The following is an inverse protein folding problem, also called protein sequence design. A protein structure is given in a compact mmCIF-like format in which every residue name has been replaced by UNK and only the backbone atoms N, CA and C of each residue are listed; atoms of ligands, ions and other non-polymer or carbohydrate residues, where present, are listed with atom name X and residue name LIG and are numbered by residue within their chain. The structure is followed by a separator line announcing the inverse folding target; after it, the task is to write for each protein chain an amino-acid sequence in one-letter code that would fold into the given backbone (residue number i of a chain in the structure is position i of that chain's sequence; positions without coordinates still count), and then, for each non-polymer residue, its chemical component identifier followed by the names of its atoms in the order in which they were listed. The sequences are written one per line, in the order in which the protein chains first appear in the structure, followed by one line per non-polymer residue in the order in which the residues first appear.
data_IF_264251514760
#
_entry.id   IF_264251514760
#
_cell.length_a   1.000
_cell.length_b   1.000
_cell.length_c   1.000
_cell.angle_alpha   90.00
_cell.angle_beta   90.00
_cell.angle_gamma   90.00
#
_symmetry.space_group_name_H-M   'P 1'
#
loop_
_entity.id
_entity.type
_entity.pdbx_description
1 polymer ?
#
# COMPACT_ATOMS: atom_id res chain seq x y z
N UNK A 1 -23.40 -10.77 -17.30
CA UNK A 1 -23.87 -9.96 -17.56
C UNK A 1 -24.18 -8.66 -16.39
N UNK A 2 -23.49 -7.48 -16.13
CA UNK A 2 -24.06 -6.92 -15.26
C UNK A 2 -23.92 -5.58 -16.38
N UNK A 3 -25.06 -5.00 -16.26
CA UNK A 3 -25.31 -3.87 -17.02
C UNK A 3 -24.87 -2.29 -15.76
N UNK A 4 -24.50 -1.34 -16.47
CA UNK A 4 -23.77 -0.19 -15.79
C UNK A 4 -25.00 0.56 -14.79
N UNK A 5 -25.93 0.55 -15.49
CA UNK A 5 -27.12 1.29 -14.17
C UNK A 5 -27.03 0.11 -13.29
N UNK A 6 -27.38 -1.14 -13.03
CA UNK A 6 -27.03 -2.02 -11.92
C UNK A 6 -25.98 -2.11 -10.91
N UNK A 7 -24.40 -1.73 -11.66
CA UNK A 7 -23.41 -1.74 -10.77
C UNK A 7 -23.36 -0.53 -10.23
N UNK A 8 -23.92 0.88 -10.45
CA UNK A 8 -24.17 2.10 -9.82
C UNK A 8 -25.04 1.83 -8.44
N UNK A 9 -26.07 0.89 -8.68
CA UNK A 9 -26.60 0.60 -7.53
C UNK A 9 -26.24 -0.04 -7.01
N UNK A 10 -25.47 -1.07 -7.39
CA UNK A 10 -24.84 -2.23 -5.81
C UNK A 10 -23.92 -0.92 -5.33
N UNK A 11 -22.93 -0.26 -6.13
CA UNK A 11 -22.34 0.79 -5.24
C UNK A 11 -22.53 1.49 -4.44
N UNK A 12 -24.19 2.36 -4.75
CA UNK A 12 -24.67 2.94 -3.94
C UNK A 12 -25.32 2.32 -3.24
N UNK A 13 -25.66 1.43 -3.14
CA UNK A 13 -26.60 0.72 -1.88
C UNK A 13 -25.45 0.00 -0.90
N UNK A 14 -24.03 -0.21 -1.46
CA UNK A 14 -22.64 -0.30 -0.64
C UNK A 14 -22.87 0.99 0.30
N UNK A 15 -22.79 2.14 -0.47
CA UNK A 15 -22.84 3.14 0.25
C UNK A 15 -23.18 3.66 1.66
N UNK A 16 -25.01 3.32 1.09
CA UNK A 16 -25.73 3.51 1.70
C UNK A 16 -25.50 2.54 3.59
N UNK A 17 -25.12 0.92 3.13
CA UNK A 17 -24.76 0.32 3.98
C UNK A 17 -24.24 0.63 4.93
N UNK A 18 -23.18 1.20 3.92
CA UNK A 18 -21.68 1.80 5.08
C UNK A 18 -22.04 2.81 6.08
N UNK A 19 -22.69 3.96 5.24
CA UNK A 19 -22.96 4.77 6.39
C UNK A 19 -23.61 4.81 7.64
N UNK A 20 -24.43 3.45 7.66
CA UNK A 20 -24.51 3.71 8.86
C UNK A 20 -24.35 2.85 10.25
N UNK A 21 -22.47 2.40 9.45
CA UNK A 21 -22.18 2.03 10.55
C UNK A 21 -21.36 2.84 11.46
N UNK A 22 -20.78 2.38 12.94
CA UNK A 22 -19.42 2.85 13.69
C UNK A 22 -18.51 2.92 12.70
N UNK A 23 -17.71 4.48 13.31
CA UNK A 23 -15.99 4.11 12.82
C UNK A 23 -15.32 3.04 13.75
N UNK A 24 -14.81 2.36 13.44
CA UNK A 24 -13.70 1.46 13.82
C UNK A 24 -13.04 1.81 14.80
N UNK A 25 -12.61 2.35 15.95
CA UNK A 25 -11.31 2.68 16.59
C UNK A 25 -10.31 1.47 16.71
N UNK A 26 -9.52 1.72 15.52
CA UNK A 26 -8.06 0.65 15.95
C UNK A 26 -6.92 1.23 16.54
N UNK A 27 -6.72 0.99 17.94
CA UNK A 27 -5.27 0.90 18.72
C UNK A 27 -4.15 1.07 18.62
N UNK A 28 -4.28 -0.12 17.62
CA UNK A 28 -2.88 -0.68 16.64
C UNK A 28 -2.14 0.51 15.45
N UNK A 29 -3.47 1.39 15.33
CA UNK A 29 -2.51 2.46 14.31
C UNK A 29 -2.68 3.59 14.67
N UNK A 30 -1.62 4.48 14.99
CA UNK A 30 -1.43 5.61 15.09
C UNK A 30 -1.12 6.77 13.80
N UNK A 31 -2.09 7.42 13.59
CA UNK A 31 -2.06 8.05 12.62
C UNK A 31 -1.15 9.53 12.62
N UNK A 32 -0.02 10.29 11.90
CA UNK A 32 1.03 11.05 12.59
C UNK A 32 0.74 12.40 11.58
N UNK A 33 0.08 13.62 11.51
CA UNK A 33 -0.44 14.70 10.54
C UNK A 33 0.57 15.74 10.38
N UNK A 34 0.91 15.89 9.35
CA UNK A 34 2.14 16.91 8.93
C UNK A 34 1.27 18.11 8.72
N UNK A 35 0.85 18.96 9.65
CA UNK A 35 -0.39 20.08 9.18
C UNK A 35 0.39 21.19 8.73
N UNK A 36 -0.31 22.06 8.59
CA UNK A 36 0.30 23.17 7.64
C UNK A 36 1.71 23.82 8.49
N UNK A 37 1.05 24.64 10.01
CA UNK A 37 1.72 24.60 10.83
C UNK A 37 3.03 23.93 10.55
N UNK A 38 3.60 22.63 10.94
CA UNK A 38 4.77 21.73 11.03
C UNK A 38 5.26 22.36 9.45
N UNK A 39 4.11 22.55 8.14
CA UNK A 39 5.39 22.84 7.12
C UNK A 39 5.63 23.70 6.86
N UNK A 40 4.90 25.09 7.84
CA UNK A 40 5.53 26.71 7.61
C UNK A 40 6.96 26.89 8.87
N UNK A 41 6.62 25.88 9.45
CA UNK A 41 7.98 25.81 10.73
C UNK A 41 9.21 25.15 10.14
N UNK A 42 9.02 24.14 9.05
CA UNK A 42 10.13 23.62 8.32
C UNK A 42 10.58 24.42 6.85
N UNK A 43 9.53 25.84 6.39
CA UNK A 43 9.98 26.42 5.28
C UNK A 43 9.53 26.29 4.28
N UNK A 44 8.14 24.89 4.10
CA UNK A 44 7.31 24.98 3.17
C UNK A 44 7.39 23.61 3.00
N UNK A 45 7.21 22.86 1.64
CA UNK A 45 7.16 22.03 1.39
C UNK A 45 7.79 21.62 -0.28
N UNK A 46 8.88 20.42 -0.27
CA UNK A 46 8.90 19.54 0.54
C UNK A 46 9.77 18.98 1.94
N UNK A 47 9.06 18.41 2.81
CA UNK A 47 9.96 18.74 4.29
C UNK A 47 10.98 18.10 4.40
N UNK A 48 12.10 18.61 5.55
CA UNK A 48 13.29 17.81 5.11
C UNK A 48 13.51 16.80 5.50
N UNK A 49 14.40 15.82 4.86
CA UNK A 49 14.70 13.90 5.11
C UNK A 49 14.63 14.14 6.37
N UNK A 50 15.53 14.54 6.81
CA UNK A 50 15.97 14.45 8.40
C UNK A 50 14.86 14.44 9.50
N UNK A 51 13.68 15.25 8.96
CA UNK A 51 12.42 15.24 10.08
C UNK A 51 11.98 14.06 10.02
N UNK A 52 11.82 13.35 8.65
CA UNK A 52 11.34 11.90 8.39
C UNK A 52 12.27 10.71 9.10
N UNK A 53 13.62 11.37 9.22
CA UNK A 53 14.54 10.20 9.83
C UNK A 53 14.54 9.80 11.80
N UNK A 54 14.12 11.55 11.72
CA UNK A 54 14.10 11.64 12.95
C UNK A 54 12.40 10.99 13.79
N UNK A 55 11.49 11.06 12.93
CA UNK A 55 10.16 10.66 13.20
C UNK A 55 10.60 8.93 13.18
N UNK A 56 10.84 8.41 12.02
CA UNK A 56 11.24 7.05 12.19
C UNK A 56 12.60 6.68 13.18
N UNK A 57 13.24 6.92 13.71
CA UNK A 57 13.95 6.98 14.64
C UNK A 57 13.28 7.06 16.13
N UNK A 58 11.98 7.99 16.43
CA UNK A 58 11.34 8.42 17.48
C UNK A 58 10.45 7.06 17.75
N UNK A 59 9.93 6.44 16.98
CA UNK A 59 9.32 5.47 16.56
C UNK A 59 9.44 3.78 16.73
N UNK A 60 10.96 4.02 17.02
CA UNK A 60 11.65 2.95 17.16
C UNK A 60 11.34 2.16 18.56
N UNK A 61 11.10 0.87 18.61
CA UNK A 61 10.44 0.10 20.09
C UNK A 61 9.12 0.60 20.33
N UNK A 62 8.08 1.65 19.94
CA UNK A 62 7.35 1.45 20.44
C UNK A 62 6.39 1.48 19.18
N UNK A 63 6.36 1.28 17.91
CA UNK A 63 5.77 1.10 16.37
C UNK A 63 6.37 -0.15 16.01
N UNK A 64 5.47 -1.27 15.85
CA UNK A 64 6.12 -1.96 14.85
C UNK A 64 6.31 -1.91 13.40
N UNK A 65 6.08 -1.01 13.16
CA UNK A 65 6.03 -0.72 11.57
C UNK A 65 6.01 1.31 11.75
N UNK A 66 6.90 1.83 10.85
CA UNK A 66 6.81 3.19 10.48
C UNK A 66 6.68 3.23 8.86
N UNK A 67 5.56 3.87 8.70
CA UNK A 67 5.42 4.51 7.25
C UNK A 67 5.15 5.57 6.72
N UNK A 68 5.80 5.63 5.81
CA UNK A 68 6.25 6.65 4.77
C UNK A 68 5.75 7.20 3.81
N UNK A 69 4.95 7.99 3.02
CA UNK A 69 4.97 8.66 1.89
C UNK A 69 5.62 9.66 1.27
N UNK A 70 7.16 9.44 1.22
CA UNK A 70 7.94 10.70 0.82
C UNK A 70 7.81 10.69 -0.40
N UNK A 71 7.89 11.83 -0.69
CA UNK A 71 8.37 12.61 -2.01
C UNK A 71 8.76 12.22 -3.08
N UNK A 72 9.00 11.51 -4.08
CA UNK A 72 10.09 10.74 -5.34
C UNK A 72 10.86 11.73 -5.47
N UNK A 73 10.90 13.38 -5.62
CA UNK A 73 11.79 13.96 -6.54
C UNK A 73 12.98 13.92 -5.79
N UNK A 74 13.46 13.85 -4.91
CA UNK A 74 14.57 13.73 -3.81
C UNK A 74 15.77 13.21 -4.47
N UNK A 75 16.82 13.82 -4.55
CA UNK A 75 18.05 13.60 -5.12
C UNK A 75 18.62 14.12 -4.23
N UNK A 76 19.87 13.47 -3.55
CA UNK A 76 20.91 13.32 -3.46
C UNK A 76 21.91 14.48 -2.61
N UNK A 77 21.09 14.44 -0.87
CA UNK A 77 21.87 15.73 0.18
C UNK A 77 22.36 14.83 1.27
N UNK A 78 23.21 15.43 1.91
CA UNK A 78 23.31 14.68 3.33
C UNK A 78 22.89 14.21 4.44
N UNK A 79 21.35 15.31 3.76
CA UNK A 79 19.80 14.11 4.58
C UNK A 79 19.67 12.85 4.25
N UNK A 80 20.04 12.54 2.90
CA UNK A 80 19.50 11.58 2.57
C UNK A 80 20.55 10.07 3.02
N UNK A 81 21.56 10.57 3.66
CA UNK A 81 22.04 9.66 4.28
C UNK A 81 21.07 8.97 5.54
N UNK A 82 20.98 10.39 6.31
CA UNK A 82 20.63 10.01 7.38
C UNK A 82 18.99 9.09 7.12
N UNK A 83 18.42 9.79 6.47
CA UNK A 83 16.86 8.87 6.00
C UNK A 83 17.57 7.58 5.69
N UNK A 84 18.16 6.88 4.84
CA UNK A 84 18.81 5.90 4.65
C UNK A 84 19.24 5.08 6.14
N UNK A 85 19.92 5.36 6.31
CA UNK A 85 20.28 4.52 7.74
C UNK A 85 18.87 4.75 8.98
N UNK A 86 18.02 5.76 8.93
CA UNK A 86 16.88 5.61 9.73
C UNK A 86 15.80 4.45 9.04
N UNK A 87 15.90 3.93 8.06
CA UNK A 87 15.25 3.08 7.14
C UNK A 87 15.81 1.69 7.20
N UNK A 88 16.91 2.06 7.22
CA UNK A 88 17.71 0.39 7.13
C UNK A 88 17.62 -0.25 8.97
N UNK A 89 17.42 0.35 9.88
CA UNK A 89 18.05 0.41 11.30
C UNK A 89 16.19 0.12 11.74
N UNK A 90 14.87 0.33 11.31
CA UNK A 90 13.91 0.52 11.89
C UNK A 90 12.95 0.10 10.45
N UNK A 91 11.99 -1.26 11.39
CA UNK A 91 10.93 -1.83 10.30
C UNK A 91 10.40 -0.56 9.58
N UNK A 92 10.58 -0.11 7.97
CA UNK A 92 9.78 1.24 7.88
C UNK A 92 9.25 0.82 5.89
N UNK A 93 8.08 1.30 5.58
CA UNK A 93 7.37 0.76 4.67
C UNK A 93 7.50 2.02 3.74
N UNK A 94 7.83 1.92 2.45
CA UNK A 94 7.40 3.19 1.76
C UNK A 94 6.41 3.12 1.06
N UNK A 95 5.94 4.17 0.55
CA UNK A 95 5.37 4.08 -0.75
C UNK A 95 5.56 4.09 -1.97
N UNK A 96 5.02 3.24 -2.84
CA UNK A 96 5.35 3.57 -4.25
C UNK A 96 3.94 3.75 -5.26
N UNK A 97 4.63 4.71 -6.50
CA UNK A 97 3.63 4.80 -7.28
C UNK A 97 3.80 4.07 -8.71
N UNK A 98 2.92 3.57 -9.34
CA UNK A 98 2.75 2.64 -10.61
C UNK A 98 2.66 3.80 -11.58
N UNK A 99 3.94 3.41 -12.94
CA UNK A 99 3.92 4.57 -13.81
C UNK A 99 3.20 3.80 -15.21
N UNK A 100 3.16 4.59 -16.28
CA UNK A 100 3.03 4.34 -17.69
C UNK A 100 4.46 4.07 -18.03
N UNK A 101 5.59 4.59 -17.72
CA UNK A 101 6.57 4.53 -18.06
C UNK A 101 7.47 3.10 -17.75
N UNK A 102 8.22 2.17 -18.71
CA UNK A 102 8.72 0.87 -18.30
C UNK A 102 10.05 1.47 -17.21
N UNK A 103 10.13 1.87 -16.29
CA UNK A 103 11.21 1.66 -15.36
C UNK A 103 11.09 0.81 -14.30
N UNK A 104 11.67 -0.09 -14.29
CA UNK A 104 11.71 -1.12 -13.46
C UNK A 104 12.58 -1.04 -12.18
N UNK A 105 11.96 -1.20 -11.34
CA UNK A 105 13.11 -1.91 -10.46
C UNK A 105 12.16 -2.42 -8.60
N UNK A 106 11.46 -3.29 -8.85
CA UNK A 106 10.53 -3.98 -7.65
C UNK A 106 11.16 -4.57 -6.64
N UNK A 107 10.68 -4.26 -4.97
CA UNK A 107 11.44 -4.85 -4.25
C UNK A 107 11.18 -6.35 -4.45
N UNK A 108 12.01 -6.86 -3.67
CA UNK A 108 11.69 -8.77 -3.73
C UNK A 108 11.36 -8.88 -2.56
N UNK A 109 9.62 -9.15 -2.51
CA UNK A 109 9.10 -9.54 -1.82
C UNK A 109 8.76 -11.18 -2.13
N UNK A 110 9.46 -11.70 -1.34
CA UNK A 110 8.69 -13.43 -1.29
C UNK A 110 7.08 -13.45 -1.52
N UNK A 111 6.83 -14.00 -3.04
CA UNK A 111 5.52 -14.84 -2.49
C UNK A 111 5.19 -16.09 -3.21
N UNK A 112 4.53 -16.63 -2.34
CA UNK A 112 4.13 -18.44 -3.30
C UNK A 112 2.59 -17.99 -3.41
N UNK A 113 2.76 -18.56 -4.59
CA UNK A 113 1.77 -19.18 -5.31
C UNK A 113 0.75 -20.42 -5.56
N UNK A 114 -0.22 -20.21 -5.25
CA UNK A 114 -1.13 -21.63 -5.26
C UNK A 114 -2.61 -21.36 -6.43
N UNK A 115 -2.10 -22.68 -6.69
CA UNK A 115 -2.84 -22.45 -8.20
C UNK A 115 -2.23 -21.75 -9.70
N UNK A 116 -3.39 -21.52 -10.49
CA UNK A 116 -2.85 -20.69 -11.58
C UNK A 116 -2.11 -19.13 -11.33
N UNK A 117 -1.84 -19.01 -12.63
CA UNK A 117 -0.88 -17.90 -12.60
C UNK A 117 -1.42 -16.83 -12.30
N UNK A 118 -1.58 -15.87 -10.76
CA UNK A 118 -2.11 -15.05 -10.55
C UNK A 118 -1.84 -14.20 -11.46
N UNK A 119 -1.57 -13.78 -12.21
CA UNK A 119 -0.97 -11.89 -13.52
C UNK A 119 -2.05 -12.45 -14.05
N UNK A 120 -3.06 -13.62 -14.59
CA UNK A 120 -4.02 -13.67 -15.82
C UNK A 120 -5.02 -12.27 -15.18
N UNK A 121 -5.05 -12.78 -13.62
CA UNK A 121 -6.27 -11.72 -13.11
C UNK A 121 -5.88 -10.31 -12.17
N UNK A 122 -4.61 -9.83 -12.40
CA UNK A 122 -4.40 -8.72 -11.08
C UNK A 122 -4.56 -7.55 -12.25
N UNK A 123 -4.69 -6.61 -11.50
CA UNK A 123 -3.81 -5.15 -12.85
C UNK A 123 -2.68 -5.37 -13.23
N UNK A 124 -2.59 -4.95 -14.12
CA UNK A 124 -1.24 -4.92 -14.57
C UNK A 124 -0.76 -3.44 -14.57
N UNK A 125 0.73 -2.92 -14.76
CA UNK A 125 1.06 -1.75 -14.85
C UNK A 125 2.11 -1.64 -15.80
N UNK A 126 2.56 -0.68 -16.95
CA UNK A 126 3.48 -0.88 -17.48
C UNK A 126 5.65 -0.71 -16.98
N UNK A 127 4.71 -0.02 -15.68
CA UNK A 127 6.05 0.12 -14.82
C UNK A 127 5.69 0.50 -13.12
N UNK A 128 6.49 0.20 -12.66
CA UNK A 128 6.74 0.64 -11.31
C UNK A 128 7.92 2.14 -10.97
N UNK A 129 7.91 3.36 -10.46
CA UNK A 129 8.42 4.17 -10.17
C UNK A 129 9.21 3.96 -9.08
N UNK A 130 10.62 3.40 -8.84
CA UNK A 130 11.15 3.11 -8.25
C UNK A 130 11.70 4.48 -7.20
N UNK A 131 12.05 4.55 -5.80
CA UNK A 131 12.04 5.12 -4.76
C UNK A 131 13.70 4.82 -4.25
N UNK A 132 14.54 6.02 -4.19
CA UNK A 132 15.97 5.83 -3.88
C UNK A 132 16.75 5.01 -2.95
N UNK A 133 15.73 4.88 -1.87
CA UNK A 133 15.72 4.76 -0.82
C UNK A 133 15.04 2.50 -0.68
N UNK A 134 16.01 2.36 -0.01
CA UNK A 134 16.03 0.47 0.42
C UNK A 134 15.05 0.76 2.30
N UNK A 135 14.15 0.15 2.00
CA UNK A 135 13.64 -0.07 2.89
C UNK A 135 13.34 -1.43 3.20
N UNK A 136 12.40 -1.58 4.58
CA UNK A 136 12.15 -3.20 5.04
C UNK A 136 11.10 -3.52 3.97
N UNK A 137 9.95 -2.91 3.33
CA UNK A 137 9.12 -2.81 2.82
C UNK A 137 8.77 -2.04 1.67
N UNK A 138 8.47 -1.95 0.23
CA UNK A 138 7.58 -1.25 -0.30
C UNK A 138 7.05 -1.47 -0.91
N UNK A 139 5.16 -0.53 -0.72
CA UNK A 139 3.82 -1.26 -1.14
C UNK A 139 3.63 0.21 -2.44
N UNK A 140 2.35 -0.29 -3.11
CA UNK A 140 1.85 0.25 -4.19
C UNK A 140 0.56 1.24 -3.33
N UNK A 141 0.19 2.26 -4.05
CA UNK A 141 -0.47 3.15 -3.33
C UNK A 141 -1.91 3.04 -4.32
N UNK A 142 -1.30 3.20 -5.60
CA UNK A 142 -2.31 2.94 -6.74
C UNK A 142 -3.54 2.55 -6.85
N UNK A 143 -4.74 3.07 -7.18
CA UNK A 143 -6.37 2.81 -6.97
C UNK A 143 -6.99 3.24 -8.38
N UNK A 144 -7.67 2.48 -8.16
CA UNK A 144 -8.83 2.73 -9.76
C UNK A 144 -10.08 2.96 -8.55
N UNK A 145 -10.61 4.39 -9.10
CA UNK A 145 -11.91 4.90 -8.97
C UNK A 145 -13.03 3.62 -9.89
N UNK A 146 -14.21 3.73 -9.06
CA UNK A 146 -15.56 2.87 -9.69
C UNK A 146 -16.17 3.79 -10.85
N UNK A 147 -17.21 3.28 -11.26
CA UNK A 147 -17.54 3.77 -12.70
C UNK A 147 -18.35 5.39 -12.42
N UNK A 148 -18.44 5.39 -10.88
CA UNK A 148 -18.41 7.07 -10.59
C UNK A 148 -17.98 7.30 -9.88
N UNK A 149 -16.97 7.39 -10.53
CA UNK A 149 -15.23 8.65 -9.78
C UNK A 149 -14.89 8.07 -8.51
N UNK A 150 -15.64 7.24 -7.34
CA UNK A 150 -15.31 7.00 -6.16
C UNK A 150 -14.54 6.10 -6.07
N UNK A 151 -13.55 5.81 -5.57
CA UNK A 151 -12.51 4.58 -5.09
C UNK A 151 -13.16 3.80 -4.00
N UNK A 152 -14.06 2.62 -3.63
CA UNK A 152 -14.27 1.77 -3.10
C UNK A 152 -13.22 0.49 -2.95
N UNK A 153 -12.64 0.27 -3.38
CA UNK A 153 -11.94 -1.34 -3.61
C UNK A 153 -10.65 -1.38 -3.93
N UNK A 154 -9.91 -1.30 -2.86
CA UNK A 154 -7.74 -1.38 -3.46
C UNK A 154 -7.18 -2.45 -3.85
N UNK A 155 -6.95 -2.84 -4.85
CA UNK A 155 -5.90 -4.11 -4.90
C UNK A 155 -4.96 -4.24 -3.90
N UNK A 156 -4.77 -5.56 -3.81
CA UNK A 156 -4.27 -5.89 -2.38
C UNK A 156 -2.59 -6.43 -3.32
N UNK A 157 -2.55 -7.01 -4.80
CA UNK A 157 -1.47 -7.25 -4.90
C UNK A 157 -1.84 -6.67 -6.82
N UNK A 158 -0.60 -6.25 -7.72
CA UNK A 158 -0.90 -6.03 -8.96
C UNK A 158 0.29 -6.52 -9.46
N UNK A 159 0.31 -6.53 -10.99
CA UNK A 159 1.69 -6.80 -11.46
C UNK A 159 1.97 -6.39 -12.31
N UNK A 160 3.57 -6.04 -12.32
CA UNK A 160 4.35 -5.13 -13.56
C UNK A 160 5.06 -6.02 -14.21
N UNK A 161 5.56 -6.20 -15.31
CA UNK A 161 5.98 -7.51 -15.84
C UNK A 161 5.96 -9.10 -15.38
N UNK A 162 6.57 -9.71 -15.26
CA UNK A 162 6.38 -11.10 -14.67
C UNK A 162 6.42 -11.08 -13.40
N UNK A 163 6.46 -9.73 -12.22
CA UNK A 163 7.02 -9.94 -10.71
C UNK A 163 5.25 -8.97 -10.45
N UNK A 164 5.43 -9.59 -9.53
CA UNK A 164 4.25 -9.24 -8.23
C UNK A 164 4.62 -8.39 -7.12
N UNK A 165 3.66 -7.15 -6.83
CA UNK A 165 3.70 -6.35 -6.09
C UNK A 165 2.73 -5.94 -5.32
N UNK A 166 3.50 -5.91 -4.09
CA UNK A 166 2.08 -5.54 -3.00
C UNK A 166 1.39 -4.12 -2.49
N UNK A 167 0.09 -4.16 -2.55
CA UNK A 167 0.05 -2.72 -1.78
C UNK A 167 0.61 -2.13 -0.69
N UNK A 168 0.68 -1.01 -0.58
CA UNK A 168 0.84 -0.44 0.75
C UNK A 168 0.41 -0.84 1.73
N UNK A 169 -0.49 -1.02 1.96
CA UNK A 169 -1.59 -2.06 2.76
C UNK A 169 -1.26 -3.32 3.45
N UNK A 170 -1.02 -3.87 2.69
CA UNK A 170 -0.45 -5.58 2.66
C UNK A 170 0.79 -5.32 2.99
N UNK A 171 1.93 -4.65 2.51
CA UNK A 171 2.87 -4.79 3.22
C UNK A 171 3.40 -3.75 4.35
N UNK A 172 2.56 -2.98 4.60
CA UNK A 172 2.64 -2.59 6.27
C UNK A 172 2.07 -3.59 6.90
N UNK A 173 1.01 -4.39 6.96
CA UNK A 173 0.69 -5.49 7.50
C UNK A 173 2.31 -6.73 7.34
N UNK A 174 2.17 -7.20 6.78
CA UNK A 174 3.58 -7.88 6.29
C UNK A 174 4.93 -7.50 6.97
N UNK A 175 5.10 -6.80 7.41
CA UNK A 175 5.93 -5.84 7.99
C UNK A 175 6.31 -5.68 9.01
N UNK A 176 4.65 -4.77 9.54
CA UNK A 176 4.51 -5.12 11.38
C UNK A 176 4.75 -6.73 11.59
N UNK A 177 4.17 -7.65 11.23
CA UNK A 177 4.04 -9.21 11.62
C UNK A 177 5.38 -9.75 11.74
N UNK A 178 6.37 -8.95 11.13
CA UNK A 178 7.72 -9.69 10.43
C UNK A 178 8.11 -10.50 9.54
N UNK A 179 6.86 -11.14 9.04
CA UNK A 179 7.14 -12.01 7.96
C UNK A 179 7.84 -12.06 6.30
N UNK A 180 9.07 -12.48 5.80
CA UNK A 180 9.66 -12.24 5.03
C UNK A 180 8.71 -12.42 3.51
N UNK A 181 7.07 -13.19 3.82
CA UNK A 181 6.70 -13.31 2.24
C UNK A 181 5.15 -13.10 2.11
N UNK A 182 4.00 -13.51 1.77
CA UNK A 182 2.89 -13.24 1.26
C UNK A 182 2.59 -14.91 0.48
N UNK A 183 1.45 -15.08 0.69
CA UNK A 183 0.66 -16.28 -0.09
C UNK A 183 -0.32 -15.73 -0.97
N UNK A 184 -0.72 -16.41 -1.80
CA UNK A 184 -1.56 -15.79 -3.11
C UNK A 184 -2.52 -17.11 -4.07
N UNK A 185 -3.89 -17.28 -3.45
CA UNK A 185 -4.06 -18.31 -4.33
C UNK A 185 -5.23 -18.15 -5.28
N UNK A 186 -4.58 -18.71 -6.21
CA UNK A 186 -6.13 -18.61 -8.00
C UNK A 186 -6.73 -19.87 -7.90
N UNK A 187 -8.13 -19.46 -8.54
CA UNK A 187 -8.79 -20.31 -9.39
C UNK A 187 -9.21 -20.32 -10.47
N UNK A 188 -9.71 -21.00 -11.00
CA UNK A 188 -10.36 -20.66 -12.83
C UNK A 188 -11.40 -19.31 -12.63
N UNK A 189 -11.57 -18.73 -11.73
CA UNK A 189 -12.18 -17.69 -12.11
C UNK A 189 -11.58 -16.25 -11.17
N UNK A 190 -10.57 -16.23 -10.82
CA UNK A 190 -9.65 -15.43 -10.46
C UNK A 190 -9.06 -15.85 -8.84
N UNK A 191 -7.99 -14.58 -8.46
CA UNK A 191 -7.91 -14.55 -7.05
C UNK A 191 -9.00 -14.63 -6.21
N UNK A 192 -8.60 -15.94 -5.63
CA UNK A 192 -9.25 -16.52 -4.34
C UNK A 192 -9.26 -15.73 -3.06
N UNK A 193 -7.63 -15.81 -1.95
CA UNK A 193 -7.72 -15.02 -1.05
C UNK A 193 -5.83 -14.58 -1.42
N UNK A 194 -5.70 -13.73 0.05
CA UNK A 194 -4.53 -13.53 -0.10
C UNK A 194 -4.41 -14.07 1.79
N UNK A 195 -2.73 -13.83 1.76
CA UNK A 195 -2.48 -14.71 3.20
C UNK A 195 -1.06 -13.89 3.66
N UNK A 196 -0.80 -13.46 4.74
CA UNK A 196 0.92 -13.33 5.31
C UNK A 196 0.80 -14.48 5.91
N UNK A 197 1.69 -15.28 5.98
CA UNK A 197 1.91 -16.50 6.97
C UNK A 197 1.76 -15.93 8.31
N UNK A 198 1.13 -16.98 9.34
CA UNK A 198 0.03 -17.01 10.32
C UNK A 198 -0.16 -15.76 10.53
N UNK A 199 -1.38 -15.14 9.71
CA UNK A 199 -2.32 -14.20 9.77
C UNK A 199 -3.53 -14.95 8.94
N UNK A 200 -4.40 -14.46 9.26
CA UNK A 200 -5.79 -14.81 8.84
C UNK A 200 -5.77 -14.34 7.34
N UNK A 201 -7.03 -15.49 7.11
CA UNK A 201 -6.69 -15.58 5.33
C UNK A 201 -7.40 -14.04 5.45
N UNK A 202 -7.46 -13.67 4.16
CA UNK A 202 -7.95 -12.32 3.27
C UNK A 202 -8.30 -12.35 1.91
N UNK A 203 -9.94 -12.38 2.27
CA UNK A 203 -10.69 -12.60 0.91
C UNK A 203 -10.63 -11.59 0.34
N UNK A 204 -10.67 -11.80 -1.27
CA UNK A 204 -10.48 -10.72 -2.22
C UNK A 204 -11.59 -11.39 -3.62
N UNK A 205 -11.99 -10.07 -4.26
CA UNK A 205 -12.57 -10.74 -5.38
C UNK A 205 -11.14 -10.80 -6.70
N UNK A 206 -11.90 -11.27 -7.54
CA UNK A 206 -11.13 -11.70 -8.48
C UNK A 206 -9.70 -11.00 -8.79
N UNK A 207 -9.89 -9.50 -8.69
CA UNK A 207 -8.39 -9.19 -9.35
C UNK A 207 -7.85 -8.59 -7.78
N UNK A 208 -7.57 -9.32 -7.07
CA UNK A 208 -7.08 -9.42 -5.60
C UNK A 208 -7.91 -7.92 -5.07
N UNK A 209 -8.76 -7.25 -5.12
CA UNK A 209 -9.45 -5.85 -4.35
C UNK A 209 -10.42 -6.49 -2.85
N UNK A 210 -10.06 -5.58 -1.98
CA UNK A 210 -10.75 -5.71 -1.06
C UNK A 210 -11.39 -4.09 -0.51
N UNK A 211 -12.97 -4.30 0.04
CA UNK A 211 -13.64 -3.21 -0.32
C UNK A 211 -12.94 -2.82 1.50
N UNK A 212 -12.94 -0.96 1.01
CA UNK A 212 -12.46 -0.12 2.07
C UNK A 212 -14.04 0.48 2.35
N UNK A 213 -14.10 0.75 3.52
CA UNK A 213 -14.99 1.80 4.07
C UNK A 213 -14.19 3.14 4.75
N UNK A 214 -14.48 3.86 4.42
CA UNK A 214 -14.06 5.51 4.56
C UNK A 214 -15.37 5.85 5.65
N UNK A 215 -15.37 5.63 7.07
CA UNK A 215 -15.62 6.54 8.15
C UNK A 215 -15.13 7.39 7.96
N UNK A 216 -15.49 8.59 7.52
CA UNK A 216 -15.00 10.20 7.97
C UNK A 216 -15.87 10.76 8.87
#
# INVERSE_FOLDING_TARGET
WNPTPLQILELKTFDWLMAGQEPLQDEMILLVDLDEEIVEAYGGYPLPRSLYATMIERTQGTAGVTVLMPDPDLRGSVEDEKLAKALLHNPAVLAYTASNQATQVGPHVGTAQLGGDPQEWLFQYPGILRQKHDAEGVGLINSSPELDGVVRRLPLVVSSGNKLFPSFALEMLRVGVGDPSYQISTKETGIEWLRIPNFPVINTDAQSRIWITSNI
#
